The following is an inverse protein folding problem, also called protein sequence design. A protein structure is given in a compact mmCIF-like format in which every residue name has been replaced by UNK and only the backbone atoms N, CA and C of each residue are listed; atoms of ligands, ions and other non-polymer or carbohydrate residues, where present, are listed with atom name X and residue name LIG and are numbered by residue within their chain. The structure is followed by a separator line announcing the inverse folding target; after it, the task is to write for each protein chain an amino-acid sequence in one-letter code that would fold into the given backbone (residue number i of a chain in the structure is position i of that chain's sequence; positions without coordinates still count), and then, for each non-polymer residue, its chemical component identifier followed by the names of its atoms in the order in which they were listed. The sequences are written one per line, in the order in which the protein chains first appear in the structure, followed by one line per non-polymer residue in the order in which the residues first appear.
data_IF_295936950027
#
_entry.id   IF_295936950027
#
_cell.length_a   1.000
_cell.length_b   1.000
_cell.length_c   1.000
_cell.angle_alpha   90.00
_cell.angle_beta   90.00
_cell.angle_gamma   90.00
#
_symmetry.space_group_name_H-M   'P 1'
#
loop_
_entity.id
_entity.type
_entity.pdbx_description
1 polymer ?
#
# COMPACT_ATOMS: atom_id res chain seq x y z
N UNK A 1 -23.13 -6.00 25.78
CA UNK A 1 -22.83 -4.83 26.65
C UNK A 1 -22.95 -3.48 26.18
N UNK A 2 -23.74 -3.02 25.56
CA UNK A 2 -23.42 -1.93 24.17
C UNK A 2 -24.74 -0.84 24.89
N UNK A 3 -24.83 -0.55 26.29
CA UNK A 3 -25.82 0.67 26.78
C UNK A 3 -25.74 1.53 27.71
N UNK A 4 -24.12 1.28 27.87
CA UNK A 4 -23.97 2.42 29.03
C UNK A 4 -23.23 3.95 28.63
N UNK A 5 -22.37 4.30 27.10
CA UNK A 5 -21.85 5.26 27.23
C UNK A 5 -22.58 5.82 25.74
N UNK A 6 -23.15 6.33 25.80
CA UNK A 6 -24.31 6.93 24.32
C UNK A 6 -23.70 8.09 24.00
N UNK A 7 -23.48 8.88 24.93
CA UNK A 7 -23.11 10.29 24.20
C UNK A 7 -21.49 10.75 24.69
N UNK A 8 -20.81 9.67 25.56
CA UNK A 8 -19.69 9.69 25.58
C UNK A 8 -18.39 8.89 25.21
N UNK A 9 -19.07 7.76 24.44
CA UNK A 9 -18.53 6.84 23.52
C UNK A 9 -17.25 7.64 22.83
N UNK A 10 -17.97 8.71 21.95
CA UNK A 10 -17.30 8.72 20.74
C UNK A 10 -16.18 10.14 21.23
N UNK A 11 -16.52 11.06 22.63
CA UNK A 11 -15.26 11.66 23.17
C UNK A 11 -14.08 10.42 23.92
N UNK A 12 -14.51 9.33 24.41
CA UNK A 12 -13.53 8.39 24.93
C UNK A 12 -12.97 7.99 23.92
N UNK A 13 -13.60 7.83 22.70
CA UNK A 13 -12.77 7.11 21.22
C UNK A 13 -12.10 8.07 20.70
N UNK A 14 -12.10 9.42 20.73
CA UNK A 14 -11.35 10.32 20.19
C UNK A 14 -9.94 10.74 20.95
N UNK A 15 -10.45 10.34 22.70
CA UNK A 15 -8.64 10.42 23.36
C UNK A 15 -8.31 9.28 23.38
N UNK A 16 -8.40 7.90 22.86
CA UNK A 16 -8.31 7.09 22.96
C UNK A 16 -7.38 6.71 21.47
N UNK A 17 -7.84 7.38 20.58
CA UNK A 17 -7.35 7.37 18.98
C UNK A 17 -5.94 8.42 19.23
N UNK A 18 -6.45 9.51 19.87
CA UNK A 18 -5.55 11.30 20.00
C UNK A 18 -3.81 10.04 20.62
N UNK A 19 -4.03 9.15 22.04
CA UNK A 19 -3.26 8.26 22.57
C UNK A 19 -3.00 7.49 21.73
N UNK A 20 -3.37 6.86 20.78
CA UNK A 20 -2.56 5.94 20.11
C UNK A 20 -2.08 6.01 19.15
N UNK A 21 -2.02 7.74 18.04
CA UNK A 21 -1.59 8.93 17.69
C UNK A 21 0.03 8.91 18.38
N UNK A 22 -0.26 9.32 19.37
CA UNK A 22 1.18 9.62 20.29
C UNK A 22 2.10 8.46 20.75
N UNK A 23 1.54 7.46 20.72
CA UNK A 23 2.51 6.18 21.58
C UNK A 23 3.28 5.41 20.26
N UNK A 24 4.34 5.06 20.70
CA UNK A 24 5.47 4.43 20.02
C UNK A 24 6.05 3.52 20.65
N UNK A 25 6.04 2.47 19.34
CA UNK A 25 6.39 1.69 19.91
C UNK A 25 6.56 0.56 18.96
N UNK A 26 7.60 -0.58 18.11
CA UNK A 26 7.46 -1.80 16.93
C UNK A 26 6.69 -2.30 16.88
N UNK A 27 6.15 -2.86 18.40
CA UNK A 27 5.33 -4.22 18.59
C UNK A 27 3.79 -3.53 18.52
N UNK A 28 3.77 -2.37 18.69
CA UNK A 28 2.08 -2.00 18.44
C UNK A 28 1.80 -1.30 16.67
N UNK A 29 2.44 -1.82 15.90
CA UNK A 29 2.22 -0.88 14.37
C UNK A 29 0.90 -1.73 13.67
N UNK A 30 1.32 -3.04 14.16
CA UNK A 30 0.51 -3.91 13.37
C UNK A 30 -0.90 -3.19 14.32
N UNK A 31 -1.13 -3.55 15.65
CA UNK A 31 -2.79 -3.28 15.90
C UNK A 31 -2.59 -1.95 15.88
N UNK A 32 -2.10 -0.45 15.54
CA UNK A 32 -1.99 0.84 15.26
C UNK A 32 -3.02 0.56 13.97
N UNK A 33 -2.43 -0.33 13.07
CA UNK A 33 -3.24 -0.13 11.12
C UNK A 33 -4.02 -0.54 11.91
N UNK A 34 -4.69 -1.91 11.99
CA UNK A 34 -5.93 -2.76 12.64
C UNK A 34 -6.77 -1.79 12.72
N UNK A 35 -6.45 -0.50 13.91
CA UNK A 35 -7.57 -0.03 14.39
C UNK A 35 -7.79 0.91 13.69
N UNK A 36 -6.99 2.10 13.10
CA UNK A 36 -7.26 2.76 11.59
C UNK A 36 -8.05 2.52 10.52
N UNK A 37 -7.92 1.34 10.55
CA UNK A 37 -8.36 0.72 9.28
C UNK A 37 -9.83 0.09 9.61
N UNK A 38 -9.94 -0.63 10.83
CA UNK A 38 -11.50 -0.63 11.34
C UNK A 38 -12.00 0.60 11.43
N UNK A 39 -11.58 1.78 12.23
CA UNK A 39 -12.28 3.22 11.79
C UNK A 39 -12.25 3.74 11.28
N UNK A 40 -11.72 3.13 9.48
CA UNK A 40 -11.82 4.09 8.16
C UNK A 40 -11.02 5.25 8.32
N UNK A 41 -9.79 5.55 9.07
CA UNK A 41 -9.06 6.66 9.04
C UNK A 41 -7.55 6.00 8.31
N UNK A 42 -8.02 6.22 6.98
CA UNK A 42 -7.14 6.09 5.81
C UNK A 42 -5.66 6.73 6.48
N UNK A 43 -5.68 8.17 6.27
CA UNK A 43 -4.94 9.01 6.69
C UNK A 43 -3.63 8.59 7.76
N UNK A 44 -4.41 8.25 8.83
CA UNK A 44 -3.33 7.33 10.11
C UNK A 44 -2.96 6.44 9.97
N UNK A 45 -3.51 5.44 9.30
CA UNK A 45 -3.20 4.41 8.66
C UNK A 45 -1.94 4.28 7.67
N UNK A 46 -1.73 5.39 6.82
CA UNK A 46 -0.99 5.89 5.69
C UNK A 46 0.76 6.53 6.54
N UNK A 47 0.45 7.18 7.61
CA UNK A 47 0.92 7.91 8.17
C UNK A 47 1.59 6.51 9.47
N UNK A 48 1.36 6.05 9.70
CA UNK A 48 1.38 4.53 10.47
C UNK A 48 2.63 3.65 10.32
N UNK A 49 2.54 3.21 8.59
CA UNK A 49 2.86 2.35 7.71
C UNK A 49 4.18 2.93 6.91
N UNK A 50 4.60 4.55 6.74
CA UNK A 50 5.16 5.35 6.17
C UNK A 50 6.41 5.00 6.38
N UNK A 51 6.56 5.33 7.64
CA UNK A 51 8.46 4.97 8.44
C UNK A 51 8.38 3.35 8.62
N UNK A 52 7.22 2.23 8.18
CA UNK A 52 8.19 1.29 8.39
C UNK A 52 9.01 0.52 6.88
N UNK A 53 9.72 -0.40 7.14
CA UNK A 53 10.46 -1.23 6.80
C UNK A 53 10.02 -2.21 5.57
N UNK A 54 10.40 -2.23 4.60
CA UNK A 54 10.45 -3.63 2.99
C UNK A 54 9.89 -4.40 3.77
N UNK A 55 10.13 -4.95 5.45
CA UNK A 55 9.74 -6.50 6.46
C UNK A 55 8.44 -6.55 6.13
N UNK A 56 7.39 -5.11 6.60
CA UNK A 56 6.11 -4.97 6.89
C UNK A 56 5.21 -5.54 5.56
N UNK A 57 5.93 -5.95 4.48
CA UNK A 57 5.32 -5.69 3.02
C UNK A 57 3.63 -5.95 2.89
N UNK A 58 3.09 -6.56 4.15
CA UNK A 58 1.85 -7.37 3.86
C UNK A 58 1.18 -5.95 4.69
N UNK A 59 1.28 -5.61 5.85
CA UNK A 59 0.68 -4.74 6.23
C UNK A 59 0.58 -3.24 5.26
N UNK A 60 1.89 -3.57 4.64
CA UNK A 60 1.63 -1.68 3.59
C UNK A 60 0.67 -1.96 2.56
N UNK A 61 0.81 -3.45 2.02
CA UNK A 61 -0.20 -3.81 0.80
C UNK A 61 -1.62 -3.54 1.13
N UNK A 62 -2.07 -3.89 2.60
CA UNK A 62 -3.67 -3.46 3.27
C UNK A 62 -3.84 -2.52 3.60
N UNK A 63 -2.87 -1.48 4.01
CA UNK A 63 -3.29 0.11 3.53
C UNK A 63 -3.51 0.63 2.43
N UNK A 64 -2.75 -0.11 1.27
CA UNK A 64 -2.66 0.20 0.16
C UNK A 64 -3.85 -0.08 -0.70
N UNK A 65 -4.59 -1.11 -0.74
CA UNK A 65 -5.73 -1.94 -0.66
C UNK A 65 -6.68 -0.81 -0.85
N UNK A 66 -6.97 -0.23 0.92
CA UNK A 66 -7.95 0.87 1.09
C UNK A 66 -7.55 2.34 0.99
N UNK A 67 -6.23 2.48 0.87
CA UNK A 67 -5.77 4.01 0.15
C UNK A 67 -6.27 3.98 -1.27
N UNK A 68 -6.27 3.40 -1.99
CA UNK A 68 -6.29 3.04 -3.53
C UNK A 68 -7.34 4.36 -4.11
N UNK A 69 -8.31 4.37 -3.33
CA UNK A 69 -9.46 5.47 -3.97
C UNK A 69 -8.98 6.81 -3.47
N UNK A 70 -8.52 6.84 -1.97
CA UNK A 70 -8.79 8.04 -1.18
C UNK A 70 -7.65 8.46 -1.71
N UNK A 71 -6.08 8.35 -1.90
CA UNK A 71 -4.74 8.58 -1.58
C UNK A 71 -3.79 7.54 -3.04
N UNK A 72 -4.82 7.76 -4.01
CA UNK A 72 -3.90 7.08 -5.36
C UNK A 72 -2.74 7.44 -5.66
N UNK A 73 -2.25 8.86 -5.26
CA UNK A 73 -0.95 9.22 -5.51
C UNK A 73 0.18 8.70 -4.40
N UNK A 74 -0.25 8.30 -3.27
CA UNK A 74 0.73 7.68 -2.05
C UNK A 74 0.60 6.33 -2.22
N UNK A 75 -0.51 5.44 -2.91
CA UNK A 75 -0.18 4.35 -3.94
C UNK A 75 0.80 4.03 -4.58
N UNK A 76 0.84 4.89 -5.62
CA UNK A 76 1.41 5.08 -7.13
C UNK A 76 2.99 4.92 -6.96
N UNK A 77 3.00 5.96 -5.91
CA UNK A 77 4.35 6.49 -5.21
C UNK A 77 4.90 5.45 -4.70
N UNK A 78 4.36 4.70 -4.03
CA UNK A 78 5.10 3.66 -2.96
C UNK A 78 4.74 2.23 -3.61
N UNK A 79 4.24 1.69 -4.46
CA UNK A 79 4.15 0.86 -4.68
C UNK A 79 4.84 0.16 -6.40
N UNK A 80 5.50 1.25 -6.79
CA UNK A 80 5.88 1.93 -7.73
C UNK A 80 8.06 1.52 -7.50
N UNK A 81 7.92 2.73 -6.81
CA UNK A 81 9.07 2.67 -5.93
C UNK A 81 9.76 1.52 -5.50
N UNK A 82 8.52 0.47 -4.76
CA UNK A 82 9.11 -1.03 -3.77
C UNK A 82 8.97 -2.04 -5.20
N UNK A 83 8.46 -1.98 -5.72
CA UNK A 83 8.16 -3.02 -7.63
C UNK A 83 9.77 -2.81 -8.22
N UNK A 84 10.00 -1.12 -7.98
CA UNK A 84 11.41 -1.18 -8.77
C UNK A 84 12.34 -1.55 -8.19
N UNK A 85 12.31 -1.28 -6.88
CA UNK A 85 13.83 -1.68 -5.86
C UNK A 85 13.74 -2.96 -6.31
N UNK A 86 12.85 -4.14 -6.14
CA UNK A 86 12.92 -5.49 -6.51
C UNK A 86 13.53 -6.14 -7.89
N UNK A 87 12.92 -5.42 -9.12
CA UNK A 87 13.20 -5.77 -10.30
C UNK A 87 15.05 -5.40 -10.31
N UNK A 88 15.41 -4.40 -9.54
CA UNK A 88 16.70 -3.47 -10.01
C UNK A 88 17.34 -4.95 -9.25
N UNK A 89 17.31 -5.33 -8.04
CA UNK A 89 18.31 -6.39 -7.30
C UNK A 89 18.49 -7.38 -8.29
N UNK A 90 17.33 -7.48 -9.57
CA UNK A 90 17.98 -8.79 -10.09
C UNK A 90 17.66 -10.13 -9.83
N UNK A 91 16.73 -10.41 -8.05
CA UNK A 91 16.75 -11.51 -8.02
C UNK A 91 15.06 -12.19 -8.33
N UNK A 92 15.44 -13.02 -9.24
CA UNK A 92 14.46 -13.70 -10.03
C UNK A 92 13.10 -14.39 -9.18
N UNK A 93 13.83 -14.89 -7.90
CA UNK A 93 12.52 -15.34 -6.75
C UNK A 93 12.16 -14.07 -6.66
N UNK A 94 12.23 -12.95 -6.46
CA UNK A 94 11.64 -11.93 -5.93
C UNK A 94 10.47 -10.74 -6.64
N UNK A 95 10.98 -11.69 -8.06
CA UNK A 95 9.77 -10.56 -8.91
C UNK A 95 8.29 -11.08 -8.80
N UNK A 96 7.92 -12.20 -8.28
CA UNK A 96 6.38 -11.90 -7.77
C UNK A 96 5.77 -11.17 -6.65
N UNK A 97 7.12 -10.62 -5.62
CA UNK A 97 6.79 -9.53 -5.03
C UNK A 97 6.44 -8.04 -6.30
N UNK A 98 7.15 -8.22 -6.86
CA UNK A 98 7.34 -7.16 -7.62
C UNK A 98 6.11 -6.52 -8.36
N UNK A 99 5.57 -8.04 -8.98
CA UNK A 99 4.01 -7.56 -9.61
C UNK A 99 2.81 -7.16 -8.77
N UNK A 100 2.92 -7.76 -7.08
CA UNK A 100 2.03 -7.51 -6.64
C UNK A 100 1.84 -5.94 -6.48
N UNK A 101 3.02 -5.30 -5.73
CA UNK A 101 3.12 -3.95 -6.14
C UNK A 101 2.68 -3.38 -7.21
N UNK A 102 2.72 -3.43 -8.46
CA UNK A 102 2.55 -3.10 -9.81
C UNK A 102 1.16 -3.47 -10.10
N UNK A 103 0.32 -4.06 -9.63
CA UNK A 103 -1.33 -4.20 -8.95
C UNK A 103 -1.84 -3.21 -8.24
N UNK A 104 -1.20 -3.29 -7.11
CA UNK A 104 -1.83 -1.96 -6.67
C UNK A 104 -1.50 -0.58 -7.36
N UNK A 105 -0.65 -0.30 -7.64
CA UNK A 105 -0.13 0.83 -8.68
C UNK A 105 -1.24 0.97 -9.87
N UNK A 106 -1.51 0.26 -10.16
CA UNK A 106 -2.69 -0.21 -11.56
C UNK A 106 -3.68 0.08 -11.09
N UNK A 107 -4.24 -0.01 -9.73
CA UNK A 107 -5.64 -0.02 -9.27
C UNK A 107 -5.43 1.50 -8.69
N UNK A 108 -4.49 1.93 -8.40
CA UNK A 108 -4.85 3.28 -8.28
C UNK A 108 -4.67 4.14 -9.12
N UNK A 109 -4.12 3.99 -10.32
CA UNK A 109 -4.03 4.67 -11.74
C UNK A 109 -5.62 4.28 -12.03
N UNK A 110 -5.86 3.10 -12.07
CA UNK A 110 -7.35 3.57 -12.54
C UNK A 110 -8.36 3.93 -12.06
N UNK A 111 -8.08 3.86 -10.15
CA UNK A 111 -9.62 4.32 -9.43
C UNK A 111 -9.01 6.19 -9.38
N UNK A 112 -7.94 6.40 -9.66
CA UNK A 112 -7.73 8.24 -10.21
C UNK A 112 -7.91 8.98 -11.65
N UNK A 113 -8.20 7.59 -12.64
CA UNK A 113 -8.62 8.18 -13.69
C UNK A 113 -7.85 8.47 -14.98
N UNK A 114 -6.59 7.59 -14.19
CA UNK A 114 -5.30 7.80 -15.16
C UNK A 114 -4.12 6.51 -15.85
N UNK A 115 -5.76 6.33 -16.39
CA UNK A 115 -5.06 4.94 -17.61
C UNK A 115 -4.14 5.35 -18.26
N UNK A 116 -3.86 6.68 -19.02
CA UNK A 116 -2.68 6.63 -20.31
C UNK A 116 -1.41 6.69 -19.29
N UNK A 117 -1.49 7.18 -18.49
CA UNK A 117 -0.08 7.61 -17.04
C UNK A 117 0.04 6.12 -17.05
N UNK A 118 -1.04 4.85 -16.22
CA UNK A 118 -0.71 3.66 -16.51
C UNK A 118 0.46 2.93 -17.56
N UNK A 119 -0.41 3.42 -18.53
CA UNK A 119 0.36 2.82 -20.06
C UNK A 119 0.99 2.98 -19.80
N UNK A 120 1.62 4.16 -20.44
CA UNK A 120 2.73 5.08 -20.15
C UNK A 120 4.50 4.20 -19.29
N UNK A 121 3.78 4.61 -17.84
CA UNK A 121 4.25 3.91 -17.05
C UNK A 121 5.04 2.72 -17.57
N UNK A 122 3.76 2.21 -17.72
CA UNK A 122 3.88 0.48 -17.62
C UNK A 122 5.20 0.21 -19.00
N UNK A 123 5.10 0.90 -20.12
CA UNK A 123 5.79 0.90 -21.48
C UNK A 123 7.28 0.72 -20.80
N UNK A 124 7.40 2.10 -20.33
CA UNK A 124 8.98 2.50 -20.05
C UNK A 124 9.42 1.12 -19.01
N UNK A 125 8.55 0.76 -17.90
CA UNK A 125 8.64 -0.14 -17.57
C UNK A 125 9.29 -1.41 -17.78
N UNK A 126 8.61 -2.04 -18.98
CA UNK A 126 8.80 -3.28 -19.70
C UNK A 126 10.08 -2.49 -20.65
N UNK A 127 10.08 -1.93 -20.97
CA UNK A 127 11.55 -0.82 -22.08
C UNK A 127 12.66 -1.61 -21.37
N UNK A 128 12.96 -0.85 -19.86
CA UNK A 128 14.20 -0.83 -19.05
C UNK A 128 14.41 -2.37 -18.43
N UNK A 129 13.26 -2.95 -18.49
CA UNK A 129 13.44 -4.72 -18.04
C UNK A 129 13.56 -5.58 -18.85
N UNK A 130 13.49 -5.47 -20.48
CA UNK A 130 13.38 -6.20 -21.90
C UNK A 130 13.73 -7.43 -21.51
N UNK A 131 14.77 -7.39 -20.95
CA UNK A 131 15.96 -8.26 -20.76
C UNK A 131 16.13 -9.61 -19.37
N UNK A 132 15.07 -9.30 -18.67
CA UNK A 132 14.69 -10.06 -17.51
C UNK A 132 13.30 -10.66 -18.27
N UNK A 133 13.59 -11.75 -18.94
CA UNK A 133 12.58 -12.70 -19.57
C UNK A 133 11.41 -13.20 -18.16
N UNK A 134 11.84 -13.60 -17.37
CA UNK A 134 11.08 -14.29 -16.30
C UNK A 134 10.40 -13.18 -15.88
N UNK A 135 10.59 -12.13 -15.60
CA UNK A 135 9.78 -11.10 -14.83
C UNK A 135 8.57 -10.39 -16.10
N UNK A 136 9.18 -10.48 -17.50
CA UNK A 136 8.64 -10.09 -18.96
C UNK A 136 7.67 -10.99 -18.73
N UNK A 137 7.79 -12.43 -18.44
CA UNK A 137 6.45 -13.50 -18.82
C UNK A 137 5.32 -13.72 -17.87
N UNK A 138 5.82 -12.73 -16.49
CA UNK A 138 5.01 -12.81 -15.06
C UNK A 138 3.92 -11.65 -15.29
N UNK A 139 4.64 -10.45 -16.03
CA UNK A 139 3.74 -9.27 -16.77
C UNK A 139 2.90 -9.37 -17.38
N UNK A 140 3.20 -10.34 -18.52
CA UNK A 140 1.64 -10.39 -19.42
C UNK A 140 1.12 -11.46 -18.62
N UNK A 141 1.54 -12.46 -18.07
CA UNK A 141 0.15 -13.51 -17.25
C UNK A 141 -0.35 -13.25 -16.28
N UNK A 142 -0.19 -11.44 -15.85
CA UNK A 142 -0.87 -11.19 -14.94
C UNK A 142 -2.03 -9.82 -15.48
N UNK A 143 -2.15 -9.53 -16.84
CA UNK A 143 -2.52 -8.84 -17.57
C UNK A 143 -2.50 -7.68 -17.39
N UNK A 144 -0.92 -7.63 -16.75
CA UNK A 144 0.12 -6.61 -16.64
C UNK A 144 0.24 -6.03 -17.80
N UNK A 145 -0.44 -6.50 -19.12
CA UNK A 145 0.12 -6.54 -20.70
C UNK A 145 -0.72 -5.09 -20.98
#
# INVERSE_FOLDING_TARGET
MEYLAGETWEEVKAQLLASLRTSSGWETHKAKVDIFLHEDLIEDAIAAVSNLSFYEDTLIQRVMEKAVERSPDWVIDNATRRAESIMDRGKAEAYYHAVEWLKLARAAYQGAGRQSDWSAYRAQLMQTHVRKYKLMAMLKAQDLE
#
